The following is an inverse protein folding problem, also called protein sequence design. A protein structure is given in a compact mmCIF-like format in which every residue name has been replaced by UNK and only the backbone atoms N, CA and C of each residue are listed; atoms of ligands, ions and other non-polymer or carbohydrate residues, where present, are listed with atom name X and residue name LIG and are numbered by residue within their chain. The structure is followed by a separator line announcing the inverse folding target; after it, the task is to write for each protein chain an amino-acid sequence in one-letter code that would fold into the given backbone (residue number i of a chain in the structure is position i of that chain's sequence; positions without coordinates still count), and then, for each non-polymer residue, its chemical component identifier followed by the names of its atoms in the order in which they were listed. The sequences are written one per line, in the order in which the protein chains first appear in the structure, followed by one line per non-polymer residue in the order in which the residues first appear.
data_IF_597872274134
#
_entry.id   IF_597872274134
#
_cell.length_a   1.000
_cell.length_b   1.000
_cell.length_c   1.000
_cell.angle_alpha   90.00
_cell.angle_beta   90.00
_cell.angle_gamma   90.00
#
_symmetry.space_group_name_H-M   'P 1'
#
loop_
_entity.id
_entity.type
_entity.pdbx_description
1 polymer ?
#
# COMPACT_ATOMS: atom_id res chain seq x y z
N UNK A 1 -20.58 22.55 10.57
CA UNK A 1 -22.04 21.39 9.59
C UNK A 1 -21.39 20.48 8.74
N UNK A 2 -20.19 19.89 9.06
CA UNK A 2 -19.88 18.56 8.17
C UNK A 2 -20.39 17.42 8.44
N UNK A 3 -21.59 17.51 9.11
CA UNK A 3 -22.28 16.19 9.61
C UNK A 3 -23.84 16.15 8.74
N UNK A 4 -23.74 16.19 7.55
CA UNK A 4 -24.68 16.13 6.70
C UNK A 4 -24.60 14.18 5.71
N UNK A 5 -25.18 13.74 6.35
CA UNK A 5 -24.87 12.24 5.57
C UNK A 5 -23.72 11.18 5.34
N UNK A 6 -22.68 11.46 6.00
CA UNK A 6 -21.78 10.52 6.29
C UNK A 6 -20.74 10.83 7.51
N UNK A 7 -20.80 9.74 7.84
CA UNK A 7 -19.66 9.32 9.46
C UNK A 7 -18.15 9.85 8.60
N UNK A 8 -17.86 11.33 8.80
CA UNK A 8 -16.20 11.40 8.65
C UNK A 8 -15.37 11.37 10.08
N UNK A 9 -14.69 10.12 9.66
CA UNK A 9 -13.93 9.58 10.83
C UNK A 9 -13.02 11.16 11.21
N UNK A 10 -12.64 11.06 12.89
CA UNK A 10 -11.95 11.69 13.31
C UNK A 10 -10.74 12.18 12.81
N UNK A 11 -9.88 11.44 12.06
CA UNK A 11 -8.53 10.94 11.53
C UNK A 11 -8.97 11.51 10.32
N UNK A 12 -9.86 11.80 9.32
CA UNK A 12 -10.34 12.51 7.81
C UNK A 12 -10.64 13.41 8.44
N UNK A 13 -11.60 14.00 9.36
CA UNK A 13 -11.64 15.29 9.95
C UNK A 13 -10.17 16.32 10.25
N UNK A 14 -9.21 15.18 10.87
CA UNK A 14 -8.24 16.30 11.09
C UNK A 14 -7.15 16.62 10.12
N UNK A 15 -6.84 15.60 9.22
CA UNK A 15 -6.51 15.70 7.72
C UNK A 15 -7.24 16.94 6.93
N UNK A 16 -8.05 16.92 6.75
CA UNK A 16 -9.11 18.27 6.23
C UNK A 16 -8.68 19.84 7.17
N UNK A 17 -9.09 19.62 8.19
CA UNK A 17 -8.39 20.93 9.13
C UNK A 17 -6.95 21.31 9.11
N UNK A 18 -6.76 19.47 8.91
CA UNK A 18 -4.60 20.53 8.78
C UNK A 18 -4.96 20.95 7.32
N UNK A 19 -5.31 20.73 6.39
CA UNK A 19 -5.04 21.39 4.88
C UNK A 19 -5.42 22.32 4.99
N UNK A 20 -6.79 23.22 6.06
CA UNK A 20 -7.87 24.01 5.76
C UNK A 20 -6.55 25.23 6.41
N UNK A 21 -5.90 24.61 7.95
CA UNK A 21 -4.82 25.72 8.62
C UNK A 21 -3.56 25.90 7.41
N UNK A 22 -3.49 24.68 7.09
CA UNK A 22 -2.16 25.28 6.11
C UNK A 22 -2.48 26.08 4.67
N UNK A 23 -3.98 26.43 4.65
CA UNK A 23 -4.19 27.67 3.73
C UNK A 23 -4.56 28.34 3.98
N UNK A 24 -5.04 28.74 5.15
CA UNK A 24 -5.11 30.34 5.88
C UNK A 24 -3.27 30.82 6.22
N UNK A 25 -2.71 29.57 6.55
CA UNK A 25 -1.13 30.10 7.22
C UNK A 25 -0.67 30.91 5.32
N UNK A 26 -1.03 30.06 4.19
CA UNK A 26 -0.83 30.68 2.52
C UNK A 26 -1.55 32.04 3.00
N UNK A 27 -2.35 32.25 2.95
CA UNK A 27 -3.22 33.65 3.15
C UNK A 27 -2.94 34.75 3.82
N UNK A 28 -2.19 34.12 4.99
CA UNK A 28 -1.44 35.23 5.97
C UNK A 28 -0.72 35.84 4.93
N UNK A 29 0.69 34.93 4.77
CA UNK A 29 2.02 35.13 4.78
C UNK A 29 1.55 35.89 2.72
N UNK A 30 1.21 36.07 2.22
CA UNK A 30 0.76 36.39 1.21
C UNK A 30 -0.06 38.08 1.50
N UNK A 31 -0.40 38.12 2.95
CA UNK A 31 -1.13 39.55 3.28
C UNK A 31 -2.76 39.49 2.59
N UNK A 32 -2.82 38.58 2.49
CA UNK A 32 -4.57 38.24 2.08
C UNK A 32 -5.54 38.48 3.15
N UNK A 33 -4.82 38.28 4.03
CA UNK A 33 -5.96 38.34 5.34
C UNK A 33 -4.78 39.00 6.86
N UNK A 34 -4.96 39.90 7.69
CA UNK A 34 -4.28 40.57 8.09
C UNK A 34 -3.91 39.96 9.60
N UNK A 35 -4.72 39.04 10.40
CA UNK A 35 -4.00 38.07 11.19
C UNK A 35 -3.77 37.18 10.69
N UNK A 36 -3.16 36.46 11.49
CA UNK A 36 -2.60 34.84 11.73
C UNK A 36 -3.56 33.73 12.76
N UNK A 37 -4.79 33.89 11.70
CA UNK A 37 -5.79 33.28 12.38
C UNK A 37 -5.44 32.04 12.74
N UNK A 38 -4.63 30.82 12.45
CA UNK A 38 -3.87 29.66 13.08
C UNK A 38 -3.44 30.04 14.88
N UNK A 39 -3.60 31.23 14.61
CA UNK A 39 -2.79 30.79 16.74
C UNK A 39 -3.88 30.84 17.74
N UNK A 40 -5.16 30.85 16.98
CA UNK A 40 -6.39 30.82 17.68
C UNK A 40 -7.18 29.72 17.67
N UNK A 41 -6.67 28.37 16.31
CA UNK A 41 -7.16 27.85 15.89
C UNK A 41 -6.77 26.34 16.66
N UNK A 42 -7.57 25.38 17.57
CA UNK A 42 -6.91 24.20 18.26
C UNK A 42 -7.12 23.11 17.09
N UNK A 43 -6.07 22.04 17.33
CA UNK A 43 -6.04 20.59 16.34
C UNK A 43 -6.89 20.16 16.47
N UNK A 44 -7.30 19.65 16.26
CA UNK A 44 -8.63 18.16 15.79
C UNK A 44 -7.22 16.86 15.66
N UNK A 45 -7.72 16.43 17.58
CA UNK A 45 -6.52 15.27 17.54
C UNK A 45 -7.08 14.26 16.89
N UNK A 46 -5.75 13.14 16.42
CA UNK A 46 -6.61 11.98 16.11
C UNK A 46 -6.36 10.81 16.84
N UNK A 47 -7.20 9.67 16.25
CA UNK A 47 -7.86 8.35 16.98
C UNK A 47 -6.61 7.32 16.17
N UNK A 48 -5.84 7.02 16.97
CA UNK A 48 -4.94 5.51 17.07
C UNK A 48 -5.68 4.76 16.63
N UNK A 49 -5.79 4.31 15.24
CA UNK A 49 -6.37 3.17 14.96
C UNK A 49 -5.26 1.48 14.44
N UNK A 50 -5.76 0.99 15.33
CA UNK A 50 -5.08 -0.46 15.12
C UNK A 50 -5.70 -0.93 13.59
N UNK A 51 -4.42 -1.24 12.86
CA UNK A 51 -4.88 -1.69 11.18
C UNK A 51 -4.61 -3.25 11.06
N UNK A 52 -5.02 -3.91 10.53
CA UNK A 52 -5.15 -5.47 10.66
C UNK A 52 -3.83 -5.49 9.65
N UNK A 53 -3.30 -6.57 9.57
CA UNK A 53 -2.26 -7.29 8.99
C UNK A 53 -2.35 -8.89 9.31
N UNK A 54 -2.08 -9.97 8.20
CA UNK A 54 -1.99 -11.33 8.57
C UNK A 54 -1.04 -11.57 9.72
N UNK A 55 -1.34 -12.83 10.52
CA UNK A 55 -0.48 -13.79 11.02
C UNK A 55 0.26 -14.65 9.81
N UNK A 56 1.35 -15.37 10.18
CA UNK A 56 1.52 -16.37 9.71
C UNK A 56 0.88 -17.82 9.03
N UNK A 57 0.04 -17.76 10.25
CA UNK A 57 -0.86 -19.03 9.90
C UNK A 57 -1.52 -18.64 9.00
N UNK A 58 -2.23 -17.30 8.87
CA UNK A 58 -3.66 -16.73 7.92
C UNK A 58 -2.66 -16.39 6.56
N UNK A 59 -1.46 -16.08 6.68
CA UNK A 59 -0.80 -15.95 4.80
C UNK A 59 -0.88 -17.20 4.59
N UNK A 60 -0.14 -18.24 5.55
CA UNK A 60 -0.25 -20.09 5.00
C UNK A 60 -1.70 -20.44 4.04
N UNK A 61 -2.72 -20.12 5.25
CA UNK A 61 -3.73 -20.07 4.94
C UNK A 61 -4.43 -19.66 3.27
N UNK A 62 -4.17 -18.36 3.20
CA UNK A 62 -4.70 -17.60 2.11
C UNK A 62 -3.32 -18.08 0.98
N UNK A 63 -2.79 -18.16 1.14
CA UNK A 63 -1.63 -19.01 0.05
C UNK A 63 -2.02 -20.29 -0.44
N UNK A 64 -2.47 -21.14 0.21
CA UNK A 64 -3.29 -22.45 0.36
C UNK A 64 -4.46 -22.34 -0.83
N UNK A 65 -5.41 -21.22 -0.43
CA UNK A 65 -6.57 -21.21 -0.64
C UNK A 65 -6.78 -20.42 -2.13
N UNK A 66 -7.93 -21.24 -3.14
CA UNK A 66 -8.17 -21.18 -4.81
C UNK A 66 -8.37 -19.66 -4.87
N UNK A 67 -7.80 -18.99 -5.76
CA UNK A 67 -8.36 -17.63 -6.11
C UNK A 67 -8.82 -17.69 -7.50
N UNK A 68 -9.84 -16.54 -7.99
CA UNK A 68 -10.33 -16.84 -9.33
C UNK A 68 -9.72 -16.10 -10.12
N UNK A 69 -8.25 -15.21 -9.26
CA UNK A 69 -7.59 -14.31 -10.00
C UNK A 69 -6.42 -14.70 -9.55
N UNK A 70 -5.60 -15.98 -10.79
CA UNK A 70 -4.39 -16.12 -9.99
C UNK A 70 -3.27 -15.14 -9.93
N UNK A 71 -3.30 -14.50 -11.14
CA UNK A 71 -2.68 -12.91 -10.87
C UNK A 71 -2.63 -12.49 -9.76
N UNK A 72 -3.71 -11.75 -8.81
CA UNK A 72 -3.80 -11.26 -7.94
C UNK A 72 -3.35 -11.71 -6.52
N UNK A 73 -3.45 -13.09 -6.72
CA UNK A 73 -2.90 -13.85 -5.85
C UNK A 73 -1.43 -13.82 -5.80
N UNK A 74 -0.62 -14.52 -6.57
CA UNK A 74 0.81 -14.20 -6.70
C UNK A 74 1.41 -12.87 -6.89
N UNK A 75 0.40 -11.64 -6.50
CA UNK A 75 0.83 -10.22 -6.66
C UNK A 75 0.60 -9.34 -5.02
N UNK A 76 -0.62 -10.37 -4.49
CA UNK A 76 -1.05 -9.92 -3.03
C UNK A 76 0.28 -10.44 -2.37
N UNK A 77 0.54 -11.88 -2.32
CA UNK A 77 1.82 -12.63 -1.91
C UNK A 77 2.99 -12.42 -1.82
N UNK A 78 3.25 -11.89 -3.55
CA UNK A 78 4.93 -10.75 -3.55
C UNK A 78 4.78 -9.81 -2.33
N UNK A 79 3.60 -8.80 -2.51
CA UNK A 79 3.51 -7.83 -1.60
C UNK A 79 3.98 -8.16 -0.24
N UNK A 80 3.20 -9.16 0.06
CA UNK A 80 3.71 -9.90 1.66
C UNK A 80 5.31 -9.86 2.03
N UNK A 81 5.79 -10.58 0.67
CA UNK A 81 7.15 -10.70 0.87
C UNK A 81 8.12 -9.49 0.32
N UNK A 82 7.71 -8.25 -0.04
CA UNK A 82 8.46 -7.26 -0.95
C UNK A 82 8.16 -6.16 -0.28
N UNK A 83 7.09 -5.75 0.76
CA UNK A 83 6.53 -4.17 0.55
C UNK A 83 6.56 -3.49 -0.27
N UNK A 84 6.03 -3.80 -1.28
CA UNK A 84 5.76 -3.02 -2.95
C UNK A 84 4.21 -2.90 -2.28
N UNK A 85 4.21 -1.52 -3.04
CA UNK A 85 2.60 -1.03 -3.34
C UNK A 85 1.98 -1.41 -4.01
N UNK A 86 0.24 -1.37 -4.27
CA UNK A 86 -0.32 -1.84 -5.39
C UNK A 86 0.74 -0.79 -6.71
N UNK A 87 0.26 0.08 -6.96
CA UNK A 87 1.07 1.18 -8.04
C UNK A 87 2.23 0.19 -7.84
N UNK A 88 3.47 0.19 -7.39
CA UNK A 88 4.46 -0.29 -7.94
C UNK A 88 4.52 -1.83 -8.42
N UNK A 89 3.86 -2.60 -7.77
CA UNK A 89 3.43 -4.00 -8.28
C UNK A 89 3.06 -3.66 -9.68
N UNK A 90 1.47 -2.58 -10.05
CA UNK A 90 1.64 -2.89 -10.98
C UNK A 90 2.07 -2.05 -12.38
N UNK A 91 2.83 -1.46 -11.81
CA UNK A 91 4.15 -1.21 -12.85
C UNK A 91 5.35 -1.66 -13.31
N UNK A 92 6.23 -2.94 -11.84
CA UNK A 92 6.61 -4.10 -11.66
C UNK A 92 7.11 -4.46 -13.14
N UNK A 93 8.53 -4.61 -14.09
CA UNK A 93 8.91 -4.75 -15.18
C UNK A 93 9.80 -6.04 -14.58
N UNK A 94 10.04 -6.92 -15.41
CA UNK A 94 11.11 -8.08 -15.33
C UNK A 94 12.89 -7.26 -15.54
N UNK A 95 13.02 -6.43 -16.39
CA UNK A 95 14.29 -5.31 -15.98
C UNK A 95 14.06 -4.94 -14.97
N UNK A 96 12.88 -4.48 -13.86
CA UNK A 96 13.06 -3.51 -12.47
C UNK A 96 13.90 -4.90 -11.31
N UNK A 97 14.02 -6.18 -11.73
CA UNK A 97 14.82 -7.31 -10.53
C UNK A 97 15.94 -7.34 -11.59
N UNK A 98 17.12 -6.77 -10.66
CA UNK A 98 18.62 -6.78 -10.95
C UNK A 98 19.13 -7.55 -9.90
N UNK A 99 20.83 -7.42 -10.28
CA UNK A 99 21.62 -8.15 -9.45
C UNK A 99 21.87 -7.24 -8.14
N UNK A 100 21.89 -8.24 -6.82
CA UNK A 100 21.96 -6.65 -5.63
C UNK A 100 23.41 -6.97 -5.40
N UNK A 101 24.05 -6.16 -5.25
CA UNK A 101 25.41 -5.85 -4.45
C UNK A 101 25.87 -6.89 -3.32
N UNK A 102 25.24 -6.92 -2.12
CA UNK A 102 25.58 -7.63 -1.28
C UNK A 102 24.76 -9.14 -1.72
N UNK A 103 24.82 -9.85 -2.51
CA UNK A 103 24.23 -10.70 -3.26
C UNK A 103 22.81 -11.76 -3.40
N UNK A 104 22.36 -12.19 -4.28
CA UNK A 104 20.70 -12.26 -4.52
C UNK A 104 20.31 -10.96 -5.71
N UNK A 105 18.85 -10.85 -5.95
CA UNK A 105 18.07 -10.31 -6.72
C UNK A 105 17.75 -9.13 -5.74
N UNK A 106 17.42 -8.10 -6.40
CA UNK A 106 16.68 -6.92 -6.06
C UNK A 106 15.69 -6.39 -6.73
N UNK A 107 14.27 -5.16 -6.40
CA UNK A 107 13.61 -4.81 -7.05
C UNK A 107 14.10 -3.42 -6.79
N UNK A 108 14.68 -2.97 -7.75
CA UNK A 108 15.16 -1.44 -8.30
C UNK A 108 14.24 -0.75 -9.01
N UNK A 109 13.04 0.36 -8.16
CA UNK A 109 12.77 1.61 -8.87
C UNK A 109 12.47 2.24 -8.12
N UNK A 110 12.14 3.46 -9.18
CA UNK A 110 11.57 5.25 -9.49
C UNK A 110 10.44 5.07 -8.19
N UNK A 111 10.23 5.63 -7.11
CA UNK A 111 9.01 5.61 -6.49
C UNK A 111 8.05 7.02 -7.12
N UNK A 112 6.96 7.22 -7.75
CA UNK A 112 6.83 7.99 -8.48
C UNK A 112 6.22 9.12 -7.58
N UNK A 113 6.00 8.92 -6.21
CA UNK A 113 5.86 9.66 -4.67
C UNK A 113 6.70 10.49 -4.55
N UNK A 114 7.80 10.41 -3.95
CA UNK A 114 8.97 11.06 -3.65
C UNK A 114 10.18 11.06 -5.30
N UNK A 115 10.00 10.18 -6.28
CA UNK A 115 11.56 10.42 -7.12
C UNK A 115 12.81 9.90 -6.22
N UNK A 116 12.13 8.94 -5.41
CA UNK A 116 13.47 8.16 -4.42
C UNK A 116 13.67 7.31 -5.09
N UNK A 117 15.19 6.25 -5.57
CA UNK A 117 15.07 5.01 -5.93
C UNK A 117 15.15 4.04 -4.65
N UNK A 118 14.13 2.98 -4.93
CA UNK A 118 14.39 2.25 -3.57
C UNK A 118 14.07 1.01 -4.17
N UNK A 119 15.73 0.04 -3.59
CA UNK A 119 16.66 -0.91 -3.96
C UNK A 119 15.59 -2.00 -2.86
N UNK A 120 15.21 -3.09 -2.72
CA UNK A 120 14.10 -4.06 -2.55
C UNK A 120 14.95 -5.12 -2.30
N UNK A 121 15.29 -6.11 -1.82
CA UNK A 121 15.81 -7.67 -1.83
C UNK A 121 15.22 -8.25 -1.68
N UNK A 122 15.26 -9.28 -2.51
CA UNK A 122 14.30 -10.47 -2.73
C UNK A 122 14.77 -11.45 -2.52
N UNK A 123 13.82 -12.61 -1.98
CA UNK A 123 13.90 -13.73 -1.41
C UNK A 123 13.81 -14.58 -2.44
N UNK A 124 14.59 -15.78 -2.24
CA UNK A 124 14.44 -16.97 -3.35
C UNK A 124 12.91 -17.38 -3.18
N UNK A 125 12.02 -17.59 -2.68
CA UNK A 125 10.79 -18.02 -2.05
C UNK A 125 10.24 -17.00 -3.35
N UNK A 126 10.38 -15.78 -3.32
CA UNK A 126 9.76 -14.46 -3.74
C UNK A 126 9.78 -14.41 -5.21
N UNK A 127 11.49 -14.87 -5.82
CA UNK A 127 11.62 -14.92 -7.02
C UNK A 127 10.56 -16.57 -7.68
N UNK A 128 10.90 -17.57 -7.01
CA UNK A 128 10.11 -19.12 -7.15
C UNK A 128 8.47 -18.38 -7.32
N UNK A 129 7.86 -17.65 -6.19
CA UNK A 129 6.63 -17.43 -6.37
C UNK A 129 5.95 -16.86 -7.60
N UNK A 130 6.86 -15.90 -8.67
CA UNK A 130 6.47 -14.98 -9.81
C UNK A 130 7.55 -15.98 -11.17
N UNK A 131 8.04 -17.13 -10.39
CA UNK A 131 8.82 -17.88 -11.94
C UNK A 131 9.55 -17.17 -12.20
N UNK A 132 10.52 -16.02 -11.74
CA UNK A 132 11.79 -15.23 -12.18
C UNK A 132 12.88 -16.25 -13.05
N UNK A 133 12.88 -15.60 -14.60
CA UNK A 133 13.65 -16.33 -15.35
C UNK A 133 14.29 -14.96 -15.94
N UNK A 134 15.90 -15.04 -15.87
CA UNK A 134 16.38 -14.02 -16.68
C UNK A 134 16.42 -13.64 -18.15
N UNK A 135 15.40 -14.26 -18.56
CA UNK A 135 14.43 -13.68 -20.41
C UNK A 135 13.20 -13.44 -20.30
N UNK A 136 13.04 -13.34 -19.21
CA UNK A 136 11.37 -12.42 -18.83
C UNK A 136 11.70 -11.07 -19.45
N UNK A 137 10.65 -10.69 -20.17
CA UNK A 137 10.90 -9.18 -20.55
C UNK A 137 9.52 -8.78 -20.45
N UNK A 138 9.35 -7.35 -20.48
CA UNK A 138 7.57 -7.12 -19.53
C UNK A 138 6.97 -6.63 -18.62
N UNK A 139 5.92 -6.61 -18.43
CA UNK A 139 5.14 -6.88 -16.79
C UNK A 139 5.48 -8.21 -16.20
N UNK A 140 5.87 -8.10 -15.25
CA UNK A 140 5.52 -9.03 -14.14
C UNK A 140 4.03 -9.42 -13.57
N UNK A 141 3.33 -8.79 -13.16
CA UNK A 141 2.19 -8.90 -13.16
C UNK A 141 1.35 -8.28 -14.61
N UNK A 142 1.59 -9.10 -15.64
CA UNK A 142 0.27 -8.54 -16.84
C UNK A 142 -1.02 -9.22 -16.30
N UNK A 143 -1.46 -8.50 -17.19
CA UNK A 143 -3.08 -8.45 -16.78
C UNK A 143 -3.97 -8.10 -15.31
N UNK A 144 -3.06 -8.11 -13.83
CA UNK A 144 -3.55 -7.39 -13.42
C UNK A 144 -4.07 -5.62 -13.29
N UNK A 145 -5.43 -6.00 -12.60
CA UNK A 145 -6.55 -5.10 -12.63
C UNK A 145 -6.57 -4.45 -10.81
N UNK A 146 -6.08 -2.90 -10.96
CA UNK A 146 -6.21 -2.18 -9.72
C UNK A 146 -7.80 -2.72 -8.71
N UNK A 147 -8.49 -2.72 -10.04
CA UNK A 147 -9.75 -2.94 -9.13
C UNK A 147 -9.74 -4.20 -8.72
N UNK A 148 -9.52 -5.36 -8.87
CA UNK A 148 -9.61 -6.72 -8.42
C UNK A 148 -9.16 -6.54 -6.70
N UNK A 149 -8.56 -6.21 -6.45
CA UNK A 149 -8.15 -5.56 -4.89
C UNK A 149 -9.38 -5.12 -3.82
N UNK A 150 -10.44 -4.78 -4.70
CA UNK A 150 -11.94 -4.43 -4.14
C UNK A 150 -12.78 -5.56 -4.40
N UNK A 151 -12.82 -6.15 -5.61
CA UNK A 151 -14.20 -6.81 -6.30
C UNK A 151 -13.61 -7.87 -5.73
N UNK A 152 -12.61 -8.92 -6.06
CA UNK A 152 -12.06 -10.34 -5.79
C UNK A 152 -11.42 -10.77 -4.87
N UNK A 153 -10.61 -9.65 -3.83
CA UNK A 153 -9.35 -10.12 -2.72
C UNK A 153 -10.39 -10.35 -1.74
N UNK A 154 -11.80 -9.45 -1.73
CA UNK A 154 -12.30 -9.73 -0.06
C UNK A 154 -13.10 -11.00 -0.38
N UNK A 155 -13.13 -11.67 -1.21
CA UNK A 155 -14.05 -12.99 -1.40
C UNK A 155 -12.50 -14.08 -0.95
N UNK A 156 -11.19 -13.87 -1.43
CA UNK A 156 -10.86 -15.03 -1.55
C UNK A 156 -10.27 -14.64 0.06
N UNK A 157 -10.20 -13.67 0.63
CA UNK A 157 -9.75 -13.38 1.79
C UNK A 157 -10.52 -14.12 3.12
N UNK A 158 -11.99 -14.46 2.75
CA UNK A 158 -13.04 -14.68 2.97
C UNK A 158 -13.36 -16.43 3.29
N UNK A 159 -12.77 -16.81 1.94
CA UNK A 159 -12.13 -17.98 1.53
C UNK A 159 -11.42 -18.91 2.26
N UNK A 160 -10.55 -17.83 2.96
CA UNK A 160 -9.21 -18.75 3.74
C UNK A 160 -9.50 -18.42 5.12
N UNK A 161 -10.94 -18.50 5.18
CA UNK A 161 -11.76 -18.44 7.00
C UNK A 161 -10.96 -16.87 7.49
N UNK A 162 -10.52 -16.19 6.61
CA UNK A 162 -9.88 -14.90 7.78
C UNK A 162 -10.94 -13.73 7.76
N UNK A 163 -11.51 -13.37 8.83
CA UNK A 163 -12.26 -12.15 9.68
C UNK A 163 -11.79 -10.88 9.29
N UNK A 164 -10.45 -10.64 9.71
CA UNK A 164 -9.75 -9.33 9.51
C UNK A 164 -10.19 -8.13 8.18
N UNK A 165 -9.87 -7.14 8.36
CA UNK A 165 -10.12 -6.38 7.46
C UNK A 165 -9.09 -6.16 6.44
N UNK A 166 -8.88 -7.13 5.62
CA UNK A 166 -7.41 -6.91 4.99
C UNK A 166 -7.83 -6.43 3.50
N UNK A 167 -6.52 -4.98 3.71
CA UNK A 167 -6.72 -4.46 1.93
C UNK A 167 -5.18 -4.76 1.68
N UNK A 168 -4.89 -4.42 0.81
CA UNK A 168 -3.30 -4.60 0.03
C UNK A 168 -2.81 -3.82 0.65
N UNK A 169 -3.11 -2.68 0.97
CA UNK A 169 -2.25 -2.10 2.06
C UNK A 169 -1.90 -2.85 3.49
N UNK A 170 -2.43 -3.89 3.82
CA UNK A 170 -2.40 -4.54 4.94
C UNK A 170 -1.12 -5.41 4.46
N UNK A 171 -0.97 -6.06 3.32
CA UNK A 171 -0.27 -7.06 2.78
C UNK A 171 1.49 -6.37 3.39
N UNK A 172 1.61 -5.30 3.26
CA UNK A 172 2.70 -4.36 3.39
C UNK A 172 3.46 -4.32 4.84
N UNK A 173 1.70 -4.39 5.94
CA UNK A 173 2.56 -4.12 7.19
C UNK A 173 2.39 -5.39 7.93
N UNK A 174 2.10 -6.85 6.96
CA UNK A 174 2.24 -8.30 7.00
C UNK A 174 3.93 -8.26 6.77
N UNK A 175 4.46 -8.14 6.00
CA UNK A 175 6.25 -7.51 5.84
C UNK A 175 6.95 -6.96 6.98
N UNK A 176 6.27 -5.88 7.32
CA UNK A 176 6.67 -5.34 8.38
C UNK A 176 6.66 -5.69 9.71
N UNK A 177 5.68 -6.55 10.04
CA UNK A 177 5.27 -7.31 11.12
C UNK A 177 5.80 -8.91 11.32
N UNK A 178 6.33 -9.41 10.13
CA UNK A 178 6.72 -10.91 10.36
C UNK A 178 8.09 -10.32 9.82
#
# INVERSE_FOLDING_TARGET
KLKRNGHITRNSASGYWSTFRGLLKILYRNGLIRNNVNDFLEKIETEDVVKDYLSVEELYKLAETPCKKPVLKTASLFSCMTSLRISDILALCWEDIVDYSAGGKCVHIITKKNRSEDIIPISEEALDLIGYSPDKRGMVFKGLQRCWTQTYMKGWIRSAGITKKITFHSYRRTFATL
#
